data_IF_089377371267
#
_entry.id   IF_089377371267
#
_cell.length_a   1.000
_cell.length_b   1.000
_cell.length_c   1.000
_cell.angle_alpha   90.00
_cell.angle_beta   90.00
_cell.angle_gamma   90.00
#
_symmetry.space_group_name_H-M   'P 1'
#
loop_
_entity.id
_entity.type
_entity.pdbx_description
1 polymer ?
#
# COMPACT_ATOMS: atom_id res chain seq x y z
N UNK A 1 0.67 -16.03 27.63
CA UNK A 1 1.13 -15.38 28.95
C UNK A 1 2.94 -15.62 29.26
N UNK A 2 3.51 -16.29 28.56
CA UNK A 2 4.57 -16.38 28.92
C UNK A 2 5.62 -15.37 29.00
N UNK A 3 5.45 -14.17 27.73
CA UNK A 3 6.21 -13.46 27.41
C UNK A 3 6.69 -12.21 27.88
N UNK A 4 5.33 -11.96 28.95
CA UNK A 4 5.20 -10.57 29.56
C UNK A 4 5.43 -11.17 31.08
N UNK A 5 6.04 -12.54 31.35
CA UNK A 5 5.96 -13.48 32.40
C UNK A 5 8.10 -13.27 32.53
N UNK A 6 8.13 -13.61 31.05
CA UNK A 6 9.58 -13.69 30.80
C UNK A 6 10.19 -12.26 30.90
N UNK A 7 9.59 -11.38 30.21
CA UNK A 7 10.02 -9.62 30.35
C UNK A 7 10.17 -9.51 32.04
N UNK A 8 9.08 -9.73 32.81
CA UNK A 8 9.55 -9.90 34.38
C UNK A 8 10.52 -10.12 34.94
N UNK A 9 11.02 -11.32 34.43
CA UNK A 9 12.17 -12.31 35.25
C UNK A 9 13.52 -11.33 34.07
N UNK A 10 13.15 -11.52 33.04
CA UNK A 10 14.37 -10.69 32.51
C UNK A 10 14.97 -9.39 33.26
N UNK A 11 13.78 -8.34 33.43
CA UNK A 11 14.27 -7.53 34.05
C UNK A 11 14.33 -7.05 36.18
N UNK A 12 14.26 -8.41 36.52
CA UNK A 12 14.71 -8.63 37.68
C UNK A 12 15.97 -8.96 37.84
N UNK A 13 16.66 -9.94 37.35
CA UNK A 13 17.88 -10.34 36.93
C UNK A 13 19.18 -9.02 36.26
N UNK A 14 19.44 -8.51 37.51
CA UNK A 14 20.70 -7.27 36.75
C UNK A 14 21.54 -7.30 35.74
N UNK A 15 22.41 -8.33 35.43
CA UNK A 15 22.76 -8.93 34.56
C UNK A 15 22.28 -9.06 33.09
N UNK A 16 21.22 -9.54 32.88
CA UNK A 16 20.31 -9.15 32.00
C UNK A 16 19.44 -8.39 31.43
N UNK A 17 19.38 -7.27 32.81
CA UNK A 17 18.65 -5.78 32.28
C UNK A 17 19.91 -5.48 31.97
N UNK A 18 21.15 -5.58 32.41
CA UNK A 18 22.19 -4.73 31.97
C UNK A 18 22.38 -4.70 30.49
N UNK A 19 22.83 -6.04 30.06
CA UNK A 19 22.59 -6.65 28.54
C UNK A 19 21.72 -5.97 27.71
N UNK A 20 20.54 -6.03 27.95
CA UNK A 20 19.56 -5.16 27.28
C UNK A 20 19.38 -3.94 27.35
N UNK A 21 19.93 -2.78 28.46
CA UNK A 21 19.91 -2.22 28.08
C UNK A 21 21.45 -1.32 27.40
N UNK A 22 21.94 -2.00 27.60
CA UNK A 22 23.17 -1.77 26.37
C UNK A 22 22.80 -2.01 25.38
N UNK A 23 22.18 -3.34 24.59
CA UNK A 23 21.60 -3.46 23.53
C UNK A 23 20.63 -2.04 22.41
N UNK A 24 19.71 -1.55 23.83
CA UNK A 24 18.71 -0.88 23.38
C UNK A 24 19.44 0.54 23.30
N UNK A 25 20.64 0.78 24.09
CA UNK A 25 21.20 2.58 24.36
C UNK A 25 21.81 2.12 22.95
N UNK A 26 22.35 0.74 22.48
CA UNK A 26 23.11 0.57 20.80
C UNK A 26 22.04 1.18 19.32
N UNK A 27 20.96 0.34 19.41
CA UNK A 27 20.30 0.60 18.62
C UNK A 27 19.12 1.85 18.64
N UNK A 28 19.13 2.73 19.88
CA UNK A 28 18.49 4.09 19.84
C UNK A 28 19.64 5.26 19.42
N UNK A 29 20.97 4.89 20.04
CA UNK A 29 22.20 5.82 19.54
C UNK A 29 22.18 5.66 17.95
N UNK A 30 22.33 4.79 17.49
CA UNK A 30 22.43 4.15 16.15
C UNK A 30 21.37 5.16 15.40
N UNK A 31 20.18 4.40 15.62
CA UNK A 31 18.68 5.55 14.86
C UNK A 31 19.11 7.12 15.39
N UNK A 32 18.99 7.70 16.46
CA UNK A 32 19.14 9.02 16.82
C UNK A 32 20.46 9.65 15.68
N UNK A 33 21.27 8.76 15.82
CA UNK A 33 22.80 9.27 14.39
C UNK A 33 22.34 9.35 13.27
N UNK A 34 21.63 8.52 12.69
CA UNK A 34 21.54 8.23 11.69
C UNK A 34 19.69 9.44 11.02
N UNK A 35 19.52 9.96 12.19
CA UNK A 35 18.17 10.70 12.58
C UNK A 35 18.66 12.35 12.66
N UNK A 36 20.36 12.21 13.09
CA UNK A 36 20.21 13.79 13.43
C UNK A 36 20.62 14.62 11.85
N UNK A 37 19.78 15.87 12.51
CA UNK A 37 20.50 16.87 11.18
C UNK A 37 21.46 17.24 10.78
N UNK A 38 22.47 17.14 11.90
CA UNK A 38 24.09 17.45 11.47
C UNK A 38 24.62 16.43 10.79
N UNK A 39 23.88 15.19 10.81
CA UNK A 39 24.71 13.63 9.89
C UNK A 39 24.04 13.93 8.54
N UNK A 40 22.84 13.80 8.99
CA UNK A 40 21.77 13.32 7.17
C UNK A 40 20.55 14.30 7.38
N UNK A 41 21.07 15.71 6.93
CA UNK A 41 19.45 16.52 7.21
C UNK A 41 18.50 16.35 5.79
N UNK A 42 18.53 15.19 5.32
CA UNK A 42 17.60 15.06 4.25
C UNK A 42 17.00 13.86 4.84
N UNK A 43 17.11 13.30 5.71
CA UNK A 43 16.51 12.08 6.18
C UNK A 43 15.75 12.13 7.63
N UNK A 44 15.82 13.58 8.14
CA UNK A 44 15.00 14.14 9.89
C UNK A 44 13.77 13.76 9.89
N UNK A 45 13.39 12.41 10.37
CA UNK A 45 11.54 12.44 10.60
C UNK A 45 11.81 11.28 9.74
N UNK A 46 12.28 10.79 9.20
CA UNK A 46 11.83 9.42 8.11
C UNK A 46 12.58 7.97 9.42
N UNK A 47 11.56 7.14 9.01
CA UNK A 47 12.30 6.23 9.41
C UNK A 47 13.65 5.57 8.79
N UNK A 48 14.76 5.53 10.06
CA UNK A 48 15.96 5.39 9.47
C UNK A 48 16.34 3.56 9.18
N UNK A 49 17.07 4.04 8.32
CA UNK A 49 17.70 2.77 7.53
C UNK A 49 18.73 2.96 6.65
N UNK A 50 19.85 2.34 6.97
CA UNK A 50 21.39 2.29 6.65
C UNK A 50 21.48 2.68 5.38
N UNK A 51 20.52 2.10 4.18
CA UNK A 51 21.16 2.25 3.04
C UNK A 51 20.16 3.76 2.62
N UNK A 52 19.37 4.66 3.25
CA UNK A 52 19.31 6.15 3.00
C UNK A 52 20.36 6.40 3.25
N UNK A 53 20.92 6.56 4.45
CA UNK A 53 22.41 6.99 4.98
C UNK A 53 23.96 6.73 3.87
N UNK A 54 23.97 5.72 3.15
CA UNK A 54 24.78 4.77 2.21
C UNK A 54 24.19 6.46 1.00
N UNK A 55 22.97 6.00 0.46
CA UNK A 55 22.14 6.67 -0.64
C UNK A 55 22.63 8.21 -0.51
N UNK A 56 22.49 9.23 0.84
CA UNK A 56 22.80 10.41 0.76
C UNK A 56 24.49 10.65 0.74
N UNK A 57 25.37 10.11 1.24
CA UNK A 57 26.38 10.21 1.48
C UNK A 57 27.50 9.87 -0.04
N UNK A 58 26.74 8.97 -1.01
CA UNK A 58 26.81 8.76 -2.39
C UNK A 58 26.83 10.06 -3.23
N UNK A 59 26.30 11.59 -2.31
CA UNK A 59 25.77 13.05 -2.73
C UNK A 59 27.16 13.35 -3.17
N UNK A 60 28.04 13.20 -1.72
CA UNK A 60 29.48 13.70 -1.42
C UNK A 60 30.33 13.26 -1.89
N UNK A 61 30.55 12.13 -2.06
CA UNK A 61 31.70 11.58 -2.63
C UNK A 61 31.34 11.32 -4.18
N UNK A 62 30.71 11.85 -4.91
CA UNK A 62 30.60 11.85 -6.33
C UNK A 62 31.18 13.35 -6.66
N UNK A 63 31.84 13.31 -7.84
CA UNK A 63 32.59 14.38 -8.51
C UNK A 63 31.22 15.20 -9.08
N UNK A 64 31.29 16.43 -8.45
CA UNK A 64 30.08 17.36 -8.91
C UNK A 64 30.11 17.94 -10.37
N UNK A 65 30.92 17.46 -11.01
CA UNK A 65 30.60 17.96 -12.75
C UNK A 65 30.83 17.02 -13.53
N UNK A 66 31.02 15.65 -13.07
CA UNK A 66 30.66 14.32 -13.89
C UNK A 66 31.02 13.08 -13.11
N UNK A 67 30.64 13.02 -11.88
CA UNK A 67 30.51 12.16 -11.18
C UNK A 67 29.49 10.99 -11.42
N UNK A 68 28.99 10.00 -11.64
CA UNK A 68 27.80 8.84 -12.00
C UNK A 68 27.76 8.01 -10.51
N UNK A 69 26.93 7.74 -10.43
CA UNK A 69 26.82 6.69 -9.18
C UNK A 69 25.40 5.37 -9.94
N UNK A 70 25.45 4.42 -9.43
CA UNK A 70 24.59 3.38 -9.95
C UNK A 70 24.92 2.35 -8.30
N UNK A 71 23.71 3.01 -7.65
CA UNK A 71 23.11 2.20 -6.60
C UNK A 71 21.78 1.42 -6.86
N UNK A 72 21.92 0.05 -6.00
CA UNK A 72 20.74 -0.76 -5.89
C UNK A 72 20.42 -0.48 -4.49
N UNK A 73 18.69 -0.26 -4.02
CA UNK A 73 18.48 -0.07 -2.98
C UNK A 73 16.89 -0.14 -3.13
N UNK A 74 16.08 -0.68 -1.79
CA UNK A 74 14.78 -0.71 -1.80
C UNK A 74 14.02 0.40 -2.46
N UNK A 75 12.69 0.57 -3.12
CA UNK A 75 12.16 1.70 -3.24
C UNK A 75 11.26 2.30 -2.47
N UNK A 76 11.24 2.12 -0.93
CA UNK A 76 10.39 2.75 -0.13
C UNK A 76 11.11 4.22 0.07
N UNK A 77 12.23 4.57 -0.55
CA UNK A 77 12.37 5.83 -0.65
C UNK A 77 11.72 6.82 -1.47
N UNK A 78 10.79 6.13 -2.55
CA UNK A 78 10.13 6.56 -3.19
C UNK A 78 8.45 7.19 -2.85
N UNK A 79 8.54 6.73 -1.81
CA UNK A 79 6.60 6.60 -0.60
C UNK A 79 7.20 7.10 0.70
N UNK A 80 8.10 6.96 0.58
CA UNK A 80 8.01 7.29 2.13
C UNK A 80 7.16 8.53 2.62
N UNK A 81 6.34 8.90 3.21
CA UNK A 81 5.29 9.78 3.89
C UNK A 81 6.53 10.94 4.43
N UNK A 82 7.25 10.96 4.88
CA UNK A 82 8.57 12.09 5.31
C UNK A 82 9.79 12.19 4.35
N UNK A 83 9.98 11.14 3.25
CA UNK A 83 11.04 11.42 2.10
C UNK A 83 10.91 12.31 1.12
N UNK A 84 10.14 13.67 1.45
CA UNK A 84 10.07 14.77 0.43
C UNK A 84 11.06 15.66 -0.02
N UNK A 85 12.04 15.73 1.57
CA UNK A 85 13.42 16.27 1.62
C UNK A 85 14.69 15.52 0.46
N UNK A 86 14.33 14.17 0.44
CA UNK A 86 15.18 13.59 -0.21
C UNK A 86 14.75 13.31 -1.25
N UNK A 87 13.71 13.08 -1.80
CA UNK A 87 12.91 12.68 -3.19
C UNK A 87 13.35 14.36 -3.88
N UNK A 88 13.25 15.40 -3.29
CA UNK A 88 13.70 16.61 -3.73
C UNK A 88 15.73 16.77 -4.41
N UNK A 89 15.91 16.29 -3.44
CA UNK A 89 17.27 16.21 -3.95
C UNK A 89 17.92 15.04 -4.95
N UNK A 90 17.01 13.56 -4.53
CA UNK A 90 17.36 12.60 -5.74
C UNK A 90 16.76 12.61 -6.71
N UNK A 91 15.71 13.50 -7.63
CA UNK A 91 15.08 13.59 -8.96
C UNK A 91 16.25 15.04 -9.48
N UNK A 92 16.65 15.86 -9.03
CA UNK A 92 17.90 16.66 -9.16
C UNK A 92 19.14 15.60 -10.25
N UNK A 93 19.59 14.69 -9.56
CA UNK A 93 20.58 13.95 -9.69
C UNK A 93 19.85 12.32 -10.46
N UNK A 94 19.12 12.47 -10.37
CA UNK A 94 18.13 11.01 -10.87
C UNK A 94 18.64 10.93 -12.48
N UNK A 95 18.88 9.99 -13.35
CA UNK A 95 18.93 9.96 -15.13
C UNK A 95 18.22 8.86 -15.40
N UNK A 96 18.41 7.72 -14.41
CA UNK A 96 18.01 6.21 -14.99
C UNK A 96 17.02 5.37 -13.30
N UNK A 97 15.69 4.87 -13.49
CA UNK A 97 15.18 4.61 -12.61
C UNK A 97 14.68 3.33 -12.88
N UNK A 98 15.19 2.41 -12.42
CA UNK A 98 14.64 0.61 -12.91
C UNK A 98 14.30 0.11 -11.77
N UNK A 99 12.75 -0.21 -11.44
CA UNK A 99 12.34 -0.86 -10.68
C UNK A 99 11.93 -2.14 -11.08
N UNK A 100 12.15 -3.63 -10.46
CA UNK A 100 12.60 -4.26 -9.89
C UNK A 100 11.24 -5.06 -8.95
N UNK A 101 10.64 -6.13 -9.60
CA UNK A 101 9.74 -7.29 -8.62
C UNK A 101 10.78 -8.39 -8.19
N UNK A 102 10.97 -9.09 -7.27
CA UNK A 102 11.65 -9.83 -6.92
C UNK A 102 11.22 -11.38 -7.32
N UNK A 103 9.95 -11.46 -7.70
CA UNK A 103 9.06 -12.34 -8.32
C UNK A 103 9.80 -13.62 -9.11
N UNK A 104 10.93 -13.03 -9.86
CA UNK A 104 11.57 -14.69 -10.40
C UNK A 104 12.90 -14.57 -9.36
N UNK A 105 12.71 -14.48 -8.36
CA UNK A 105 13.69 -14.36 -7.59
C UNK A 105 15.19 -14.40 -7.64
N UNK A 106 15.83 -13.30 -8.97
CA UNK A 106 17.18 -12.48 -8.16
C UNK A 106 17.78 -12.27 -7.78
N UNK A 107 17.32 -12.33 -6.62
CA UNK A 107 18.18 -12.31 -5.01
C UNK A 107 17.05 -13.17 -4.13
N UNK A 108 17.43 -14.66 -4.28
CA UNK A 108 17.14 -16.10 -3.89
C UNK A 108 16.76 -15.79 -2.11
N UNK A 109 17.83 -15.20 -1.60
CA UNK A 109 17.56 -14.47 0.20
C UNK A 109 16.50 -13.61 0.44
N UNK A 110 15.91 -12.99 -0.72
CA UNK A 110 15.48 -11.92 -0.40
C UNK A 110 13.84 -12.67 -0.45
N UNK A 111 12.79 -11.69 -0.33
CA UNK A 111 11.46 -12.61 -0.31
C UNK A 111 10.93 -11.51 -1.84
N UNK A 112 10.35 -12.10 -2.11
CA UNK A 112 9.56 -12.54 -3.80
C UNK A 112 9.03 -11.97 -3.63
N UNK A 113 8.39 -10.51 -3.54
CA UNK A 113 7.30 -9.19 -3.34
C UNK A 113 8.50 -8.77 -3.10
N UNK A 114 9.48 -8.30 -2.70
CA UNK A 114 10.11 -7.08 -2.82
C UNK A 114 10.78 -6.58 -4.10
N UNK A 115 9.98 -5.44 -3.97
CA UNK A 115 10.15 -3.77 -4.79
C UNK A 115 12.00 -3.33 -4.74
N UNK A 116 12.56 -3.10 -5.57
CA UNK A 116 13.73 -2.49 -5.43
C UNK A 116 14.14 -1.91 -6.86
N UNK A 117 15.20 -0.94 -6.47
CA UNK A 117 15.45 0.20 -7.47
C UNK A 117 16.72 -0.05 -8.24
N UNK A 118 17.13 0.12 -9.23
CA UNK A 118 18.59 0.14 -9.35
C UNK A 118 18.36 1.74 -10.45
N UNK A 119 19.46 2.64 -9.76
CA UNK A 119 19.42 3.53 -9.76
C UNK A 119 20.21 4.23 -10.60
N UNK A 120 20.52 4.83 -11.45
CA UNK A 120 21.86 5.38 -11.90
C UNK A 120 21.41 7.45 -12.07
N UNK A 121 22.40 7.99 -11.66
CA UNK A 121 22.18 9.44 -10.26
C UNK A 121 23.31 9.83 -11.49
N UNK A 122 23.63 11.55 -11.59
CA UNK A 122 24.42 12.24 -12.62
C UNK A 122 24.49 13.66 -11.29
N UNK A 123 25.66 14.28 -11.45
CA UNK A 123 25.51 15.89 -11.25
C UNK A 123 24.63 16.02 -11.34
N UNK A 124 24.33 16.51 -9.97
CA UNK A 124 22.62 17.77 -9.88
C UNK A 124 22.67 18.73 -10.87
N UNK A 125 21.75 18.85 -11.15
CA UNK A 125 20.67 19.52 -12.48
C UNK A 125 20.29 20.71 -11.55
N UNK A 126 20.68 22.52 -12.32
CA UNK A 126 20.02 23.24 -11.88
C UNK A 126 19.08 23.62 -12.14
N UNK A 127 18.17 22.99 -13.57
CA UNK A 127 16.96 23.14 -14.38
C UNK A 127 15.80 22.14 -12.99
N UNK A 128 14.97 22.06 -14.27
CA UNK A 128 14.12 20.58 -13.74
C UNK A 128 14.25 19.38 -13.87
N UNK A 129 13.97 18.44 -12.90
CA UNK A 129 14.07 16.99 -12.73
C UNK A 129 14.18 16.83 -14.07
N UNK A 130 14.68 15.54 -15.06
CA UNK A 130 14.43 14.93 -16.35
C UNK A 130 15.40 13.54 -16.18
N UNK A 131 14.01 12.58 -16.04
CA UNK A 131 14.76 10.71 -15.97
C UNK A 131 13.85 10.15 -16.71
N UNK A 132 14.58 8.52 -17.34
CA UNK A 132 13.52 8.08 -17.46
C UNK A 132 13.27 6.74 -16.73
N UNK A 133 12.04 5.82 -15.95
CA UNK A 133 11.48 5.41 -15.09
C UNK A 133 10.94 4.01 -16.42
N UNK A 134 11.45 2.67 -15.81
CA UNK A 134 11.17 1.82 -15.95
C UNK A 134 10.34 0.90 -15.04
N UNK A 135 9.25 0.57 -14.71
CA UNK A 135 9.01 0.01 -13.55
C UNK A 135 8.02 -1.48 -13.92
N UNK A 136 7.70 -2.10 -12.90
CA UNK A 136 7.30 -3.40 -12.92
C UNK A 136 8.49 -4.47 -14.02
N UNK A 137 9.47 -4.64 -13.62
CA UNK A 137 10.67 -5.05 -14.22
C UNK A 137 10.86 -6.23 -13.61
N UNK A 138 11.18 -7.47 -14.36
CA UNK A 138 11.41 -8.84 -13.61
C UNK A 138 12.48 -9.33 -13.84
N UNK A 139 13.24 -9.11 -15.12
CA UNK A 139 14.46 -9.77 -15.58
C UNK A 139 14.93 -8.27 -16.05
N UNK A 140 16.65 -8.08 -15.79
CA UNK A 140 17.29 -7.45 -16.68
C UNK A 140 17.41 -6.63 -17.76
N UNK A 141 17.35 -7.45 -18.58
CA UNK A 141 17.67 -7.82 -19.72
C UNK A 141 16.10 -7.04 -20.86
N UNK A 142 15.27 -7.40 -19.81
CA UNK A 142 14.02 -6.56 -20.32
C UNK A 142 14.31 -4.82 -20.49
N UNK A 143 15.42 -4.14 -20.11
CA UNK A 143 15.52 -2.47 -19.80
C UNK A 143 16.45 -2.63 -20.90
N UNK A 144 17.64 -3.19 -21.84
CA UNK A 144 18.19 -3.12 -22.74
C UNK A 144 17.91 -3.03 -23.87
N UNK A 145 16.17 -4.91 -24.09
CA UNK A 145 15.24 -4.85 -25.00
C UNK A 145 14.46 -3.42 -25.04
N UNK A 146 13.82 -2.98 -24.38
CA UNK A 146 12.83 -1.33 -24.00
C UNK A 146 13.80 -0.49 -25.09
N UNK A 147 14.99 0.06 -24.42
CA UNK A 147 15.66 0.92 -24.99
C UNK A 147 15.89 0.58 -27.05
N UNK A 148 16.36 -0.97 -27.14
CA UNK A 148 16.05 -1.33 -28.72
C UNK A 148 15.09 -1.19 -29.34
N UNK A 149 14.12 -1.49 -28.64
CA UNK A 149 12.36 -1.32 -29.19
C UNK A 149 12.38 -0.16 -29.74
N UNK A 150 11.35 -0.33 -31.45
CA UNK A 150 11.40 0.38 -32.21
C UNK A 150 10.18 1.14 -32.10
N UNK A 151 9.28 0.60 -30.71
CA UNK A 151 7.97 1.17 -30.49
C UNK A 151 6.30 0.47 -31.38
N UNK A 152 6.78 -0.71 -32.45
CA UNK A 152 5.68 -0.78 -32.88
C UNK A 152 5.06 -1.85 -32.08
N UNK A 153 3.86 -2.32 -32.29
CA UNK A 153 2.80 -3.50 -31.90
C UNK A 153 2.42 -2.70 -30.36
N UNK A 154 1.66 -4.15 -29.97
CA UNK A 154 0.71 -3.71 -28.19
C UNK A 154 2.20 -3.78 -27.24
N UNK A 155 2.17 -2.92 -25.96
CA UNK A 155 2.99 -2.77 -24.86
C UNK A 155 2.03 -3.87 -23.95
N UNK A 156 2.66 -4.63 -23.73
CA UNK A 156 2.25 -5.87 -23.38
C UNK A 156 1.86 -5.57 -21.86
N UNK A 157 0.95 -5.82 -20.81
CA UNK A 157 0.91 -5.78 -19.42
C UNK A 157 1.71 -6.71 -18.77
N UNK A 158 1.63 -6.56 -17.41
CA UNK A 158 2.59 -7.13 -16.27
C UNK A 158 2.52 -8.16 -16.15
N UNK A 159 1.40 -9.17 -16.77
CA UNK A 159 1.21 -10.32 -17.01
C UNK A 159 1.25 -11.03 -18.16
N UNK A 160 2.07 -12.03 -19.11
CA UNK A 160 1.85 -12.36 -20.29
C UNK A 160 0.49 -12.73 -20.63
N UNK A 161 0.13 -13.50 -21.63
CA UNK A 161 -1.82 -14.34 -21.77
C UNK A 161 -1.75 -15.52 -20.88
N UNK A 162 -0.19 -16.16 -20.82
CA UNK A 162 -0.08 -17.53 -19.82
C UNK A 162 -0.75 -16.89 -18.95
N UNK A 163 -0.32 -16.03 -18.22
CA UNK A 163 -0.59 -15.81 -16.44
C UNK A 163 1.43 -15.65 -16.23
N UNK A 164 2.22 -15.73 -16.90
CA UNK A 164 3.59 -15.55 -16.37
C UNK A 164 3.82 -14.14 -16.44
N UNK A 165 4.50 -14.02 -15.37
CA UNK A 165 5.55 -12.49 -15.21
C UNK A 165 6.08 -11.66 -16.68
N UNK A 166 5.99 -10.88 -17.04
CA UNK A 166 5.91 -10.33 -18.33
C UNK A 166 6.97 -9.92 -18.81
N UNK A 167 8.43 -10.38 -19.32
CA UNK A 167 9.54 -9.69 -19.24
C UNK A 167 9.99 -9.22 -20.89
N UNK A 168 8.65 -9.44 -22.35
CA UNK A 168 8.69 -8.38 -22.96
C UNK A 168 8.63 -7.32 -22.82
N UNK A 169 10.04 -6.41 -23.89
CA UNK A 169 10.22 -5.59 -24.35
C UNK A 169 9.30 -4.43 -24.94
N UNK A 170 8.91 -3.09 -24.40
CA UNK A 170 8.30 -2.03 -25.41
C UNK A 170 8.94 -0.80 -25.14
N UNK A 171 9.27 0.16 -26.28
CA UNK A 171 9.95 1.89 -25.98
C UNK A 171 8.53 2.25 -25.03
N UNK A 172 7.49 2.10 -25.41
CA UNK A 172 6.45 2.64 -24.40
C UNK A 172 6.33 2.43 -23.07
N UNK A 173 7.31 1.04 -22.46
CA UNK A 173 8.06 1.08 -20.96
C UNK A 173 8.65 1.71 -20.70
N UNK A 174 9.18 2.70 -21.19
CA UNK A 174 9.95 3.93 -20.74
C UNK A 174 8.96 5.20 -20.71
N UNK A 175 9.01 5.46 -19.45
CA UNK A 175 8.17 6.71 -19.11
C UNK A 175 8.77 7.90 -18.50
N UNK A 176 9.29 8.79 -19.48
CA UNK A 176 10.15 10.17 -19.07
C UNK A 176 9.58 10.77 -17.96
N UNK A 177 9.97 11.22 -16.95
CA UNK A 177 9.56 12.71 -15.95
C UNK A 177 10.28 13.60 -15.52
N UNK A 178 9.91 14.47 -16.26
CA UNK A 178 10.09 15.53 -15.56
C UNK A 178 9.20 16.54 -14.94
N UNK A 179 8.93 17.63 -15.20
CA UNK A 179 8.40 18.74 -14.32
C UNK A 179 6.67 17.92 -13.88
N UNK A 180 6.04 18.23 -15.60
CA UNK A 180 4.82 18.14 -16.07
C UNK A 180 4.34 16.54 -15.41
N UNK A 181 5.22 15.48 -15.49
CA UNK A 181 4.69 14.16 -15.13
C UNK A 181 4.30 14.13 -13.30
N UNK A 182 5.51 14.89 -12.90
CA UNK A 182 5.91 15.06 -11.42
C UNK A 182 4.66 15.56 -10.93
N UNK A 183 4.18 16.70 -11.21
CA UNK A 183 3.04 17.69 -10.80
C UNK A 183 1.46 16.72 -11.27
N UNK A 184 1.53 16.07 -12.20
CA UNK A 184 0.37 14.99 -12.33
C UNK A 184 0.74 13.90 -11.01
N UNK A 185 1.49 13.31 -10.78
CA UNK A 185 1.49 12.73 -9.74
C UNK A 185 1.40 13.49 -8.07
N UNK A 186 1.82 14.56 -8.14
CA UNK A 186 1.57 15.04 -6.92
C UNK A 186 0.44 15.46 -6.98
N UNK A 187 -0.40 16.02 -7.82
CA UNK A 187 -1.93 16.39 -8.08
C UNK A 187 -2.96 15.19 -8.11
N UNK A 188 -2.82 14.26 -8.41
CA UNK A 188 -3.39 12.81 -8.49
C UNK A 188 -3.50 12.07 -7.16
N UNK A 189 -1.91 12.22 -6.22
CA UNK A 189 -2.15 11.00 -5.24
C UNK A 189 -1.70 11.96 -4.10
N UNK A 190 -1.13 12.97 -4.20
CA UNK A 190 -0.93 13.82 -2.68
C UNK A 190 -1.89 15.13 -2.66
N UNK A 191 -2.84 15.75 -3.69
CA UNK A 191 -3.20 16.46 -3.81
C UNK A 191 -2.84 17.90 -3.33
N UNK A 192 -1.51 18.01 -3.93
CA UNK A 192 -0.51 18.95 -3.77
C UNK A 192 0.11 19.42 -4.88
N UNK A 193 0.48 20.85 -5.10
CA UNK A 193 1.17 21.82 -5.45
C UNK A 193 2.73 21.51 -5.74
N UNK A 194 2.67 20.96 -4.69
CA UNK A 194 4.73 20.69 -4.27
C UNK A 194 5.26 19.63 -5.10
N UNK A 195 5.48 19.71 -6.26
CA UNK A 195 5.55 18.60 -7.06
C UNK A 195 7.12 17.91 -6.86
N UNK A 196 7.86 19.09 -6.19
CA UNK A 196 9.62 18.58 -6.54
C UNK A 196 9.96 17.71 -5.80
N UNK A 197 9.30 16.88 -5.05
CA UNK A 197 9.22 15.90 -3.94
C UNK A 197 8.42 15.07 -3.93
N UNK A 198 7.37 15.12 -4.97
CA UNK A 198 6.45 13.91 -4.38
C UNK A 198 6.53 12.52 -4.89
N UNK A 199 5.93 11.96 -4.29
CA UNK A 199 6.04 10.16 -4.49
C UNK A 199 6.28 10.12 -5.97
N UNK A 200 7.02 9.04 -5.55
CA UNK A 200 7.23 8.18 -7.32
C UNK A 200 6.69 7.17 -7.68
N UNK A 201 5.36 6.84 -8.24
CA UNK A 201 4.78 5.86 -8.50
C UNK A 201 5.19 5.13 -9.51
N UNK A 202 4.90 3.17 -9.56
CA UNK A 202 5.53 2.41 -10.49
C UNK A 202 4.44 2.80 -11.77
N UNK A 203 5.19 3.49 -12.61
CA UNK A 203 4.14 3.36 -14.18
C UNK A 203 4.52 2.40 -14.88
N UNK A 204 3.86 1.69 -15.61
CA UNK A 204 4.16 0.05 -16.25
C UNK A 204 4.87 0.79 -17.71
N UNK A 205 3.61 1.66 -18.66
CA UNK A 205 3.58 2.48 -19.36
C UNK A 205 3.24 3.80 -19.74
N UNK A 206 3.82 4.40 -20.53
CA UNK A 206 3.24 6.58 -20.71
C UNK A 206 2.33 6.34 -20.83
N UNK A 207 0.86 5.35 -21.52
CA UNK A 207 -0.62 5.59 -21.46
C UNK A 207 -0.93 6.09 -20.36
N UNK A 208 -0.41 5.40 -19.45
CA UNK A 208 -1.09 5.34 -17.84
C UNK A 208 -0.85 7.18 -17.39
N UNK A 209 0.50 7.76 -17.98
CA UNK A 209 0.42 9.00 -17.66
C UNK A 209 -1.06 9.68 -18.25
N UNK A 210 -1.10 9.42 -19.26
CA UNK A 210 -2.73 10.24 -20.38
C UNK A 210 -3.76 9.83 -19.40
N UNK A 211 -3.83 8.78 -18.59
CA UNK A 211 -4.58 8.37 -17.83
C UNK A 211 -4.78 9.11 -16.72
N UNK A 212 -3.80 9.23 -16.01
CA UNK A 212 -3.44 10.26 -14.25
C UNK A 212 -3.71 11.39 -14.88
N UNK A 213 -3.42 12.40 -16.15
CA UNK A 213 -3.08 13.29 -16.41
C UNK A 213 -4.85 13.87 -16.33
N UNK A 214 -5.72 13.26 -16.87
CA UNK A 214 -6.84 13.11 -17.18
C UNK A 214 -7.69 12.94 -15.40
N UNK A 215 -7.25 12.14 -14.84
CA UNK A 215 -7.72 12.19 -13.37
C UNK A 215 -7.31 13.34 -12.56
N UNK A 216 -6.18 14.16 -12.81
CA UNK A 216 -5.58 15.10 -12.45
C UNK A 216 -6.41 16.54 -12.06
N UNK A 217 -6.88 15.80 -13.19
CA UNK A 217 -8.07 17.20 -13.47
C UNK A 217 -9.35 17.08 -13.37
N UNK A 218 -9.72 16.16 -12.38
CA UNK A 218 -10.66 16.11 -11.65
C UNK A 218 -11.08 16.89 -10.51
N UNK A 219 -12.34 17.39 -10.70
CA UNK A 219 -12.47 18.59 -9.75
C UNK A 219 -12.41 17.79 -7.89
N UNK A 220 -13.13 17.03 -7.53
CA UNK A 220 -13.23 16.46 -6.56
C UNK A 220 -12.51 15.73 -5.93
N UNK A 221 -11.76 15.18 -4.67
CA UNK A 221 -11.35 14.46 -3.49
C UNK A 221 -12.36 13.71 -2.90
N UNK A 222 -12.12 12.50 -2.40
CA UNK A 222 -12.65 12.05 -1.01
C UNK A 222 -12.71 12.48 -0.03
N UNK A 223 -11.06 13.68 0.25
CA UNK A 223 -11.12 14.54 1.35
C UNK A 223 -12.14 15.39 0.76
N UNK A 224 -12.78 15.89 0.27
CA UNK A 224 -13.75 16.87 0.10
C UNK A 224 -15.22 16.48 0.30
N UNK A 225 -15.42 15.31 0.55
CA UNK A 225 -16.85 14.54 0.98
C UNK A 225 -16.44 14.35 2.87
N UNK A 226 -17.53 14.51 3.60
CA UNK A 226 -17.47 14.33 5.05
C UNK A 226 -17.29 12.50 4.87
N UNK A 227 -16.36 11.81 5.67
CA UNK A 227 -16.49 9.97 4.81
C UNK A 227 -15.45 9.50 6.29
N UNK A 228 -15.86 8.44 6.33
CA UNK A 228 -15.38 7.67 7.44
C UNK A 228 -14.55 6.14 6.94
N UNK A 229 -13.61 5.99 7.16
CA UNK A 229 -12.41 5.04 6.64
C UNK A 229 -12.36 4.15 8.06
N UNK A 230 -12.56 2.69 7.84
CA UNK A 230 -12.51 2.04 8.68
C UNK A 230 -12.22 0.60 8.37
N UNK A 231 -11.12 0.16 8.76
CA UNK A 231 -11.15 -1.99 8.77
C UNK A 231 -12.42 -2.09 9.25
N UNK A 232 -13.21 -1.69 10.16
CA UNK A 232 -14.09 -2.19 10.96
C UNK A 232 -13.70 -3.17 11.85
N UNK A 233 -13.56 -4.53 11.47
CA UNK A 233 -12.57 -5.70 12.31
C UNK A 233 -11.72 -6.12 12.18
N UNK A 234 -10.51 -6.08 12.91
CA UNK A 234 -9.68 -7.12 12.39
C UNK A 234 -10.13 -8.44 13.14
N UNK A 235 -9.32 -9.54 12.36
CA UNK A 235 -9.72 -10.90 12.50
C UNK A 235 -8.90 -11.28 14.07
N UNK A 236 -7.84 -11.36 13.73
CA UNK A 236 -7.16 -11.88 15.01
C UNK A 236 -7.56 -10.88 16.49
N UNK A 237 -7.73 -9.50 16.44
CA UNK A 237 -7.88 -9.00 17.78
C UNK A 237 -9.32 -8.97 17.91
N UNK A 238 -10.50 -8.94 17.15
CA UNK A 238 -11.71 -9.38 17.32
C UNK A 238 -12.07 -10.54 17.67
N UNK A 239 -11.87 -11.81 17.21
CA UNK A 239 -11.46 -13.24 18.09
C UNK A 239 -11.30 -12.87 19.17
N UNK A 240 -9.70 -12.70 19.74
CA UNK A 240 -9.31 -12.57 21.06
C UNK A 240 -10.19 -12.13 21.54
N UNK A 241 -10.45 -11.08 21.20
CA UNK A 241 -11.20 -10.05 22.37
C UNK A 241 -12.65 -10.90 22.55
N UNK A 242 -13.49 -11.20 21.72
CA UNK A 242 -14.85 -12.15 21.94
C UNK A 242 -15.45 -11.18 21.47
N UNK A 243 -14.94 -10.16 20.65
CA UNK A 243 -16.14 -8.73 19.64
C UNK A 243 -16.49 -9.50 18.42
N UNK A 244 -15.83 -10.61 18.12
CA UNK A 244 -16.80 -11.48 16.97
C UNK A 244 -16.46 -12.89 17.05
N UNK A 245 -16.89 -13.97 16.38
CA UNK A 245 -16.86 -15.21 16.47
C UNK A 245 -17.07 -16.01 15.34
N UNK A 246 -16.07 -16.72 15.08
CA UNK A 246 -16.28 -17.38 13.73
C UNK A 246 -17.69 -18.82 13.63
N UNK A 247 -18.48 -18.35 12.85
CA UNK A 247 -19.74 -19.04 12.87
C UNK A 247 -20.60 -18.82 11.79
N UNK A 248 -20.60 -19.98 10.88
CA UNK A 248 -21.06 -19.72 9.11
C UNK A 248 -22.58 -20.01 9.50
N UNK A 249 -23.25 -18.71 9.45
CA UNK A 249 -25.12 -19.56 9.20
C UNK A 249 -25.60 -18.42 8.30
N UNK A 250 -26.88 -18.39 8.03
CA UNK A 250 -27.61 -17.17 8.18
C UNK A 250 -27.91 -16.16 9.01
N UNK A 251 -27.39 -14.73 8.49
CA UNK A 251 -27.39 -13.80 9.58
C UNK A 251 -28.43 -12.92 9.61
N UNK A 252 -28.93 -12.64 10.93
CA UNK A 252 -30.34 -12.26 11.08
C UNK A 252 -29.65 -10.51 11.04
N UNK A 253 -30.52 -9.80 10.35
CA UNK A 253 -30.30 -8.77 9.58
C UNK A 253 -30.59 -7.45 10.66
N UNK A 254 -31.79 -7.59 11.83
CA UNK A 254 -32.59 -6.67 12.51
C UNK A 254 -31.25 -6.84 13.57
N UNK A 255 -30.12 -7.90 13.83
CA UNK A 255 -29.41 -7.90 14.59
C UNK A 255 -28.25 -7.57 14.09
N UNK A 256 -27.98 -7.19 13.09
CA UNK A 256 -26.38 -6.65 12.59
C UNK A 256 -25.47 -7.92 12.65
N UNK A 257 -26.19 -9.63 12.34
CA UNK A 257 -25.20 -9.83 12.23
C UNK A 257 -24.62 -10.36 11.02
N UNK A 258 -24.35 -9.42 9.49
CA UNK A 258 -23.99 -9.58 8.58
C UNK A 258 -22.57 -8.81 9.00
N UNK A 259 -21.67 -9.40 8.77
CA UNK A 259 -19.83 -9.22 8.62
C UNK A 259 -19.46 -10.17 7.05
N UNK A 260 -19.36 -9.03 6.52
CA UNK A 260 -18.58 -9.56 5.06
C UNK A 260 -17.61 -9.71 4.99
N UNK A 261 -16.94 -10.75 4.30
CA UNK A 261 -15.64 -11.07 3.94
C UNK A 261 -14.87 -11.00 2.91
N UNK A 262 -13.38 -10.45 2.59
CA UNK A 262 -13.17 -10.43 1.27
C UNK A 262 -13.45 -10.93 0.02
N UNK A 263 -13.77 -12.31 0.37
CA UNK A 263 -14.14 -13.43 -0.67
C UNK A 263 -15.95 -13.17 -1.36
N UNK A 264 -16.57 -12.58 -0.51
CA UNK A 264 -17.71 -12.61 -0.83
C UNK A 264 -18.10 -11.48 -1.58
N UNK A 265 -17.24 -10.22 -2.19
CA UNK A 265 -17.46 -9.22 -2.77
C UNK A 265 -16.41 -9.08 -3.74
N UNK A 266 -17.17 -8.78 -5.02
CA UNK A 266 -15.76 -8.61 -6.06
C UNK A 266 -16.37 -7.14 -6.71
N UNK A 267 -15.55 -6.41 -7.92
CA UNK A 267 -15.91 -5.28 -8.29
C UNK A 267 -17.74 -5.04 -8.71
N UNK A 268 -18.24 -3.86 -8.08
CA UNK A 268 -19.46 -3.70 -7.82
C UNK A 268 -20.53 -4.78 -7.84
N UNK A 269 -19.78 -6.09 -7.26
CA UNK A 269 -21.06 -6.97 -6.64
C UNK A 269 -20.85 -7.43 -5.05
N UNK A 270 -21.86 -7.59 -4.14
CA UNK A 270 -21.51 -7.95 -2.49
C UNK A 270 -21.91 -9.54 -2.76
N UNK A 271 -22.58 -10.11 -3.79
CA UNK A 271 -22.90 -11.10 -3.78
C UNK A 271 -21.98 -12.40 -4.59
N UNK A 272 -20.93 -11.97 -4.70
CA UNK A 272 -19.79 -13.22 -5.68
C UNK A 272 -19.54 -14.42 -5.21
N UNK A 273 -19.56 -14.50 -3.79
CA UNK A 273 -19.55 -16.05 -3.07
C UNK A 273 -20.19 -15.39 -2.06
N UNK A 274 -20.76 -16.93 -1.51
CA UNK A 274 -20.97 -17.55 0.19
C UNK A 274 -20.39 -18.57 0.28
N UNK A 275 -20.08 -18.45 1.83
CA UNK A 275 -19.29 -19.23 2.52
C UNK A 275 -19.93 -20.51 3.00
N UNK A 276 -19.10 -21.41 2.12
CA UNK A 276 -19.47 -22.99 3.02
C UNK A 276 -20.04 -23.07 4.45
N UNK A 277 -20.84 -24.14 4.42
CA UNK A 277 -21.44 -24.27 6.25
C UNK A 277 -20.43 -24.51 6.92
N UNK A 278 -19.29 -25.16 6.74
CA UNK A 278 -18.06 -25.07 7.57
C UNK A 278 -16.50 -24.15 6.78
N UNK A 279 -16.70 -23.07 6.57
CA UNK A 279 -15.67 -22.11 6.19
C UNK A 279 -15.09 -21.62 6.96
N UNK A 280 -13.78 -22.25 6.62
CA UNK A 280 -12.24 -21.81 7.15
C UNK A 280 -11.25 -21.24 6.54
N UNK A 281 -11.37 -21.59 5.41
CA UNK A 281 -10.22 -21.08 4.59
C UNK A 281 -11.12 -20.11 3.29
N UNK A 282 -10.08 -19.31 2.54
CA UNK A 282 -10.59 -19.22 1.54
C UNK A 282 -11.50 -19.38 0.11
N UNK A 283 -10.89 -21.12 0.16
CA UNK A 283 -11.27 -21.99 -0.93
C UNK A 283 -12.65 -22.46 -0.71
N UNK A 284 -13.71 -21.99 0.99
CA UNK A 284 -13.75 -22.73 0.86
C UNK A 284 -15.72 -21.73 0.82
N UNK A 285 -15.81 -20.61 -0.31
CA UNK A 285 -16.45 -19.51 -0.92
C UNK A 285 -16.78 -20.49 -2.11
N UNK A 286 -17.86 -20.85 -3.03
CA UNK A 286 -18.32 -21.17 -3.36
C UNK A 286 -19.10 -19.71 -4.44
N UNK A 287 -18.69 -19.54 -5.53
CA UNK A 287 -19.28 -18.69 -6.27
C UNK A 287 -20.82 -18.78 -6.84
N UNK A 288 -21.27 -17.25 -6.18
CA UNK A 288 -22.93 -17.77 -6.82
C UNK A 288 -23.34 -17.39 -8.01
N UNK A 289 -23.98 -17.92 -8.87
CA UNK A 289 -24.69 -17.95 -9.71
C UNK A 289 -25.62 -16.72 -10.33
N UNK A 290 -25.67 -15.37 -10.24
CA UNK A 290 -26.44 -14.54 -10.65
C UNK A 290 -27.88 -14.51 -10.59
N UNK A 291 -27.52 -15.19 -11.93
CA UNK A 291 -29.28 -15.37 -12.55
C UNK A 291 -30.12 -16.90 -12.49
N UNK A 292 -29.83 -17.14 -11.37
CA UNK A 292 -30.29 -18.45 -10.71
C UNK A 292 -30.71 -18.11 -9.03
N UNK A 293 -30.41 -16.75 -8.30
CA UNK A 293 -31.01 -16.90 -7.34
C UNK A 293 -32.20 -15.90 -7.25
N UNK A 294 -32.96 -15.71 -6.35
CA UNK A 294 -34.26 -15.07 -6.25
C UNK A 294 -33.90 -13.68 -6.01
N UNK A 295 -34.96 -13.13 -5.48
CA UNK A 295 -35.16 -11.90 -5.21
C UNK A 295 -35.33 -11.58 -3.28
N UNK A 296 -35.52 -13.02 -2.93
CA UNK A 296 -35.25 -13.09 -0.92
C UNK A 296 -34.17 -13.96 -0.98
N UNK A 297 -33.00 -13.61 -2.07
CA UNK A 297 -31.95 -14.62 -1.44
C UNK A 297 -31.02 -13.69 -0.73
N UNK A 298 -30.46 -14.40 -0.15
CA UNK A 298 -29.42 -14.02 1.24
C UNK A 298 -28.58 -14.43 1.39
N UNK A 299 -26.69 -14.00 1.58
CA UNK A 299 -25.98 -14.28 1.82
C UNK A 299 -25.57 -15.34 3.32
N UNK A 300 -24.92 -16.29 3.54
CA UNK A 300 -24.56 -16.54 4.83
C UNK A 300 -23.25 -15.67 5.02
N UNK A 301 -23.32 -15.70 6.47
CA UNK A 301 -21.58 -14.81 6.67
C UNK A 301 -20.83 -16.13 7.53
N UNK A 302 -19.65 -15.38 7.39
CA UNK A 302 -18.85 -16.66 8.16
C UNK A 302 -18.41 -15.92 10.01
N UNK A 303 -18.90 -15.20 10.13
CA UNK A 303 -18.59 -14.17 11.65
C UNK A 303 -19.89 -13.78 11.92
N UNK A 304 -20.15 -13.80 13.09
CA UNK A 304 -20.61 -13.11 14.09
C UNK A 304 -20.90 -12.03 14.98
N UNK A 305 -21.13 -11.24 15.38
CA UNK A 305 -20.79 -10.05 16.53
C UNK A 305 -21.15 -11.05 17.75
N UNK A 306 -19.81 -11.17 18.80
CA UNK A 306 -19.50 -12.06 20.05
C UNK A 306 -20.13 -11.26 20.95
N UNK A 307 -20.72 -10.25 21.40
CA UNK A 307 -20.97 -8.83 22.14
C UNK A 307 -22.62 -9.38 21.92
N UNK A 308 -23.70 -8.60 23.22
CA UNK A 308 -24.80 -7.87 22.71
C UNK A 308 -24.95 -7.29 22.09
N UNK A 309 -26.07 -6.66 21.48
CA UNK A 309 -26.84 -5.86 20.12
C UNK A 309 -25.99 -4.34 20.53
N UNK A 310 -26.57 -4.01 21.63
CA UNK A 310 -26.11 -3.02 22.44
C UNK A 310 -24.48 -2.61 22.36
N UNK A 311 -24.38 -3.58 22.95
CA UNK A 311 -22.28 -3.49 23.09
C UNK A 311 -21.76 -3.25 22.05
N UNK A 312 -22.45 -4.00 20.88
CA UNK A 312 -21.62 -4.15 19.44
C UNK A 312 -21.75 -3.01 18.63
N UNK A 313 -23.25 -2.57 18.93
CA UNK A 313 -23.06 -0.87 18.35
C UNK A 313 -22.52 -0.29 18.95
N UNK A 314 -22.46 0.13 20.06
CA UNK A 314 -21.48 1.44 20.81
C UNK A 314 -20.02 1.44 20.62
N UNK A 315 -19.82 -0.30 20.26
CA UNK A 315 -17.98 -0.08 20.23
C UNK A 315 -17.96 -0.05 18.87
N UNK A 316 -18.96 -0.26 17.61
CA UNK A 316 -18.62 0.19 16.33
C UNK A 316 -18.65 1.66 15.85
N UNK A 317 -20.03 2.11 16.89
CA UNK A 317 -20.02 3.67 17.19
C UNK A 317 -18.78 4.58 17.62
N UNK A 318 -17.81 3.75 18.32
CA UNK A 318 -16.93 3.93 19.04
C UNK A 318 -15.58 4.32 17.89
N UNK A 319 -15.79 3.47 16.89
CA UNK A 319 -14.58 3.55 16.00
C UNK A 319 -14.46 4.99 15.78
N UNK A 320 -13.32 5.56 15.25
CA UNK A 320 -12.63 7.21 15.66
C UNK A 320 -13.26 7.57 14.12
N UNK A 321 -14.77 8.57 14.16
CA UNK A 321 -15.20 8.94 13.89
C UNK A 321 -14.39 10.18 13.72
N UNK A 322 -14.01 10.39 12.20
CA UNK A 322 -13.41 12.35 12.50
C UNK A 322 -14.33 13.01 12.95
N UNK A 323 -13.56 13.85 13.46
CA UNK A 323 -14.47 14.64 14.11
C UNK A 323 -15.07 15.79 13.44
N UNK A 324 -16.68 15.80 12.79
CA UNK A 324 -16.90 16.82 12.15
C UNK A 324 -16.37 18.38 12.51
N UNK A 325 -15.99 18.64 11.24
CA UNK A 325 -15.64 20.61 11.98
C UNK A 325 -16.36 21.26 12.60
N UNK A 326 -18.36 20.86 12.45
CA UNK A 326 -19.19 21.94 13.18
C UNK A 326 -20.10 21.15 14.32
N UNK A 327 -19.21 20.18 15.20
CA UNK A 327 -19.77 19.88 16.09
C UNK A 327 -20.98 18.82 16.45
N UNK A 328 -21.51 19.31 15.73
CA UNK A 328 -23.27 18.22 15.64
C UNK A 328 -23.51 17.00 15.08
N UNK A 329 -22.92 16.25 15.38
CA UNK A 329 -23.44 14.65 14.46
C UNK A 329 -23.37 14.01 15.98
N UNK A 330 -25.03 13.65 16.45
CA UNK A 330 -25.50 12.45 16.92
C UNK A 330 -25.35 11.45 16.27
N UNK A 331 -25.02 10.49 15.90
CA UNK A 331 -24.20 9.17 15.22
C UNK A 331 -25.16 8.51 15.23
N UNK A 332 -26.86 8.31 14.54
CA UNK A 332 -27.43 6.85 14.28
C UNK A 332 -25.92 6.25 14.41
N UNK A 333 -26.23 4.32 14.30
CA UNK A 333 -25.20 3.60 13.88
C UNK A 333 -24.86 3.83 12.69
N UNK A 334 -23.82 3.67 12.37
CA UNK A 334 -23.29 3.77 10.75
C UNK A 334 -23.16 2.76 10.09
N UNK A 335 -23.89 1.45 10.96
CA UNK A 335 -24.05 0.65 9.78
C UNK A 335 -25.12 0.48 9.41
N UNK A 336 -26.23 1.60 9.92
CA UNK A 336 -27.98 1.73 9.33
C UNK A 336 -27.60 2.54 7.92
N UNK A 337 -26.00 2.95 7.72
CA UNK A 337 -25.93 3.11 5.98
C UNK A 337 -25.71 2.33 5.36
N UNK A 338 -25.48 2.56 3.94
CA UNK A 338 -24.76 2.12 2.61
C UNK A 338 -23.61 2.12 2.89
N UNK A 339 -22.65 1.10 2.94
CA UNK A 339 -20.65 1.28 2.34
C UNK A 339 -20.16 0.93 1.29
N UNK A 340 -19.35 1.74 0.95
CA UNK A 340 -18.71 1.33 0.06
C UNK A 340 -17.21 0.33 0.84
N UNK A 341 -17.32 -0.49 0.72
CA UNK A 341 -16.52 -2.02 0.67
C UNK A 341 -15.26 -2.59 0.35
N UNK A 342 -14.22 -1.90 -0.05
CA UNK A 342 -13.14 -2.76 -0.73
C UNK A 342 -11.94 -3.03 0.06
N UNK A 343 -11.10 -4.19 -0.92
CA UNK A 343 -10.27 -4.92 -0.08
C UNK A 343 -8.83 -4.03 -0.21
N UNK A 344 -8.84 -4.38 0.99
CA UNK A 344 -6.84 -4.13 1.48
C UNK A 344 -6.38 -4.62 0.37
N UNK A 345 -5.66 -6.00 0.04
CA UNK A 345 -5.00 -6.03 -0.63
C UNK A 345 -5.06 -6.44 -1.89
N UNK A 346 -4.20 -5.60 -2.96
CA UNK A 346 -4.90 -5.68 -4.60
C UNK A 346 -3.59 -6.13 -5.20
N UNK A 347 -3.85 -7.57 -6.30
CA UNK A 347 -2.80 -7.85 -7.02
C UNK A 347 -2.24 -6.98 -8.11
N UNK A 348 -0.88 -6.76 -7.53
CA UNK A 348 -0.53 -5.30 -9.06
C UNK A 348 -0.64 -5.86 -10.23
N UNK A 349 -0.67 -7.61 -10.54
CA UNK A 349 -1.04 -7.51 -11.76
C UNK A 349 -2.54 -7.85 -12.49
N UNK A 350 -3.14 -7.57 -11.42
CA UNK A 350 -4.55 -7.58 -11.71
C UNK A 350 -5.55 -6.86 -12.76
N UNK A 351 -6.11 -7.02 -13.66
CA UNK A 351 -6.57 -6.24 -14.74
C UNK A 351 -7.78 -5.14 -14.30
N UNK A 352 -8.50 -5.45 -12.73
CA UNK A 352 -8.84 -4.60 -12.17
C UNK A 352 -8.41 -4.59 -10.62
N UNK A 353 -7.99 -3.09 -9.94
CA UNK A 353 -6.90 -3.33 -8.99
C UNK A 353 -7.80 -2.70 -7.81
N UNK A 354 -8.61 -1.97 -8.28
CA UNK A 354 -9.77 -1.37 -7.07
C UNK A 354 -10.78 -2.53 -7.34
N UNK A 355 -10.98 -3.45 -6.22
CA UNK A 355 -11.89 -4.56 -6.06
C UNK A 355 -12.84 -3.66 -4.97
N UNK A 356 -13.93 -3.04 -5.10
CA UNK A 356 -14.76 -2.58 -4.49
C UNK A 356 -16.39 -2.77 -4.69
N UNK A 357 -16.99 -2.86 -3.29
CA UNK A 357 -18.85 -3.07 -3.78
C UNK A 357 -19.04 -2.13 -2.62
N UNK A 358 -20.79 -1.82 -3.67
CA UNK A 358 -21.90 -1.17 -2.10
C UNK A 358 -22.35 -2.14 -1.32
N UNK A 359 -21.76 -2.20 -0.42
CA UNK A 359 -22.26 -2.84 0.93
C UNK A 359 -23.78 -2.48 1.50
N UNK A 360 -24.80 -3.67 1.62
CA UNK A 360 -26.33 -3.28 2.30
C UNK A 360 -25.61 -2.61 3.88
N UNK A 361 -27.07 -1.86 4.06
CA UNK A 361 -27.44 -1.35 5.72
C UNK A 361 -27.08 -2.85 6.35
N UNK A 362 -27.04 -2.34 7.99
CA UNK A 362 -26.73 -3.66 8.59
C UNK A 362 -26.01 -4.23 8.58
N UNK A 363 -24.46 -4.34 7.93
CA UNK A 363 -23.59 -5.32 8.11
C UNK A 363 -22.26 -4.44 8.18
N UNK A 364 -21.78 -5.49 8.55
CA UNK A 364 -20.16 -4.69 9.10
C UNK A 364 -19.14 -5.37 8.10
N UNK A 365 -17.86 -5.54 7.94
CA UNK A 365 -16.97 -5.90 7.21
C UNK A 365 -15.81 -6.51 8.11
N UNK A 366 -15.18 -7.37 7.45
CA UNK A 366 -13.78 -7.78 8.29
C UNK A 366 -12.36 -7.90 7.32
N UNK A 367 -11.25 -7.77 7.74
CA UNK A 367 -10.19 -7.41 7.39
C UNK A 367 -9.21 -8.72 7.35
#
# INVERSE_FOLDING_TARGET
PDARAMQTRFMEDESLKRIYNDELMEVQCSGAFMNAYANYPLLVGQQTNLYKCVLTNTFDLASVENGYIGILCPESIYDDPKGQPLRRELYKRLRYHFQYQNELRLFAEVDHHTVYGDQLLGPRRSSSPRFASLSNLFHPNTVDACFAHDGHGECGGIKDKNGNWNTSAHKNRIVWFGEEELQILAKTFEDSDDWEGTKLVGIHNKEIINVLKKLSLFPYHVSDFEHITSVCHDETYGIDKGIIVRNTCYPNWDNYEMIYNGPQFYISNPLYKNPRISCILNSDYDPIDLEKINDNYSSRTNYLPGLLLEEYKNLINGFDVGQSKDGDFTFECWMDYYKVGFRKMLSQAGERTLICALLPRKSAHIN
#
